data_IF_371037230611
#
_entry.id   IF_371037230611
#
_cell.length_a   1.000
_cell.length_b   1.000
_cell.length_c   1.000
_cell.angle_alpha   90.00
_cell.angle_beta   90.00
_cell.angle_gamma   90.00
#
_symmetry.space_group_name_H-M   'P 1'
#
loop_
_entity.id
_entity.type
_entity.pdbx_description
1 polymer ?
#
# COMPACT_ATOMS: atom_id res chain seq x y z
N UNK A 1 -43.63 -19.55 9.69
CA UNK A 1 -42.88 -18.54 8.78
C UNK A 1 -41.71 -17.72 9.40
N UNK A 2 -40.12 -18.10 8.62
CA UNK A 2 -39.12 -17.41 9.22
C UNK A 2 -38.86 -16.03 8.08
N UNK A 3 -39.17 -14.72 8.53
CA UNK A 3 -38.21 -13.95 7.34
C UNK A 3 -36.91 -13.72 7.53
N UNK A 4 -36.85 -14.03 6.55
CA UNK A 4 -35.24 -13.86 5.57
C UNK A 4 -35.37 -12.45 5.94
N UNK A 5 -34.56 -11.76 6.35
CA UNK A 5 -33.72 -10.17 6.01
C UNK A 5 -32.61 -9.66 5.09
N UNK A 6 -33.17 -9.80 3.77
CA UNK A 6 -31.66 -10.12 2.88
C UNK A 6 -31.22 -8.59 3.25
N UNK A 7 -29.86 -8.61 3.56
CA UNK A 7 -28.86 -7.57 3.61
C UNK A 7 -28.36 -6.66 2.14
N UNK A 8 -29.19 -6.31 1.86
CA UNK A 8 -28.72 -5.58 0.80
C UNK A 8 -27.25 -4.80 1.14
N UNK A 9 -26.60 -5.71 0.06
CA UNK A 9 -24.62 -4.63 0.19
C UNK A 9 -25.25 -3.64 -0.63
N UNK A 10 -25.38 -2.30 -0.52
CA UNK A 10 -24.80 -1.06 -1.38
C UNK A 10 -23.49 -1.18 -1.31
N UNK A 11 -23.01 -1.53 -2.93
CA UNK A 11 -21.57 -0.95 -3.07
C UNK A 11 -21.95 0.10 -3.09
N UNK A 12 -21.12 0.81 -2.26
CA UNK A 12 -20.50 2.05 -1.92
C UNK A 12 -19.53 2.49 -3.29
N UNK A 13 -20.07 3.16 -4.07
CA UNK A 13 -19.00 3.53 -5.33
C UNK A 13 -17.72 3.62 -5.02
N UNK A 14 -16.49 3.00 -5.57
CA UNK A 14 -15.53 3.42 -5.27
C UNK A 14 -14.76 4.91 -5.65
N UNK A 15 -15.13 5.46 -5.07
CA UNK A 15 -14.17 7.18 -5.08
C UNK A 15 -13.02 6.66 -5.30
N UNK A 16 -11.82 7.06 -6.25
CA UNK A 16 -10.48 6.61 -6.28
C UNK A 16 -10.12 7.35 -4.98
N UNK A 17 -9.73 6.42 -3.87
CA UNK A 17 -8.97 6.96 -3.26
C UNK A 17 -7.83 7.66 -2.99
N UNK A 18 -7.14 7.76 -4.37
CA UNK A 18 -5.79 8.53 -4.72
C UNK A 18 -6.41 10.15 -5.67
N UNK A 19 -6.22 11.09 -5.03
CA UNK A 19 -6.28 12.46 -5.51
C UNK A 19 -5.60 12.99 -7.01
N UNK A 20 -4.67 11.58 -7.24
CA UNK A 20 -3.22 11.88 -8.01
C UNK A 20 -3.57 11.72 -9.52
N UNK A 21 -2.74 12.87 -10.27
CA UNK A 21 -2.37 12.42 -11.80
C UNK A 21 -1.83 11.13 -12.17
N UNK A 22 -2.46 10.24 -12.80
CA UNK A 22 -1.99 9.05 -13.51
C UNK A 22 -2.00 9.05 -14.86
N UNK A 23 -2.68 9.88 -15.15
CA UNK A 23 -2.08 10.02 -17.26
C UNK A 23 -1.22 11.55 -17.22
N UNK A 24 -0.87 11.40 -18.51
CA UNK A 24 -0.02 12.72 -19.03
C UNK A 24 -1.90 13.51 -19.65
N UNK A 25 -1.71 14.96 -19.52
CA UNK A 25 -2.45 15.44 -19.78
C UNK A 25 -2.49 15.57 -21.48
N UNK A 26 -3.24 15.44 -22.58
CA UNK A 26 -3.57 15.47 -24.03
C UNK A 26 -2.50 16.23 -24.29
N UNK A 27 -1.37 16.27 -25.93
CA UNK A 27 -0.86 17.51 -26.49
C UNK A 27 -2.32 17.77 -27.33
N UNK A 28 -2.25 18.75 -27.24
CA UNK A 28 -3.63 20.07 -27.47
C UNK A 28 -2.26 20.61 -29.02
N UNK A 29 -1.73 20.09 -29.14
CA UNK A 29 -0.78 20.46 -30.67
C UNK A 29 0.42 22.03 -30.61
N UNK A 30 -0.22 23.07 -29.45
CA UNK A 30 0.64 24.18 -29.06
C UNK A 30 1.40 23.75 -27.95
N UNK A 31 2.67 24.41 -27.92
CA UNK A 31 3.66 24.29 -26.62
C UNK A 31 2.97 25.44 -25.82
N UNK A 32 2.07 24.31 -24.86
CA UNK A 32 1.42 25.30 -23.53
C UNK A 32 2.71 26.07 -23.04
N UNK A 33 2.28 27.55 -23.23
CA UNK A 33 3.07 28.33 -22.26
C UNK A 33 2.81 28.33 -20.84
N UNK A 34 3.58 28.96 -20.01
CA UNK A 34 3.57 29.09 -18.95
C UNK A 34 2.87 29.79 -18.24
N UNK A 35 1.42 29.76 -17.45
CA UNK A 35 0.10 31.00 -17.23
C UNK A 35 0.14 30.70 -15.99
N UNK A 36 -0.69 31.51 -14.95
CA UNK A 36 -0.92 31.37 -14.00
C UNK A 36 -2.16 30.51 -13.57
N UNK A 37 -2.90 29.74 -14.44
CA UNK A 37 -3.51 28.70 -14.37
C UNK A 37 -3.15 27.54 -14.91
N UNK A 38 -1.54 26.99 -15.71
CA UNK A 38 -1.24 26.05 -17.05
C UNK A 38 0.03 26.22 -16.66
N UNK A 39 0.76 25.17 -16.61
CA UNK A 39 2.45 24.84 -16.68
C UNK A 39 2.30 24.05 -18.43
N UNK A 40 3.58 24.57 -18.57
CA UNK A 40 3.93 23.83 -19.80
C UNK A 40 3.97 21.82 -19.42
N UNK A 41 3.67 21.32 -20.59
CA UNK A 41 3.48 19.65 -20.27
C UNK A 41 4.26 19.08 -19.97
N UNK A 42 5.46 19.29 -20.44
CA UNK A 42 7.07 18.81 -19.64
C UNK A 42 7.66 19.80 -18.51
N UNK A 43 6.70 20.38 -17.47
CA UNK A 43 7.33 21.56 -16.55
C UNK A 43 8.17 20.25 -15.43
N UNK A 44 8.53 20.81 -14.82
CA UNK A 44 9.76 20.32 -13.70
C UNK A 44 8.49 19.88 -12.61
N UNK A 45 7.43 20.69 -12.89
CA UNK A 45 6.51 20.39 -11.07
C UNK A 45 5.65 18.69 -11.48
N UNK A 46 5.18 18.31 -12.69
CA UNK A 46 5.14 17.18 -12.71
C UNK A 46 6.17 15.68 -12.43
N UNK A 47 4.99 14.95 -11.59
CA UNK A 47 5.75 13.34 -11.63
C UNK A 47 7.19 13.44 -10.82
N UNK A 48 7.48 14.77 -10.11
CA UNK A 48 8.35 14.97 -9.51
C UNK A 48 9.66 15.11 -9.90
N UNK A 49 9.61 15.67 -11.12
CA UNK A 49 10.70 15.78 -11.89
C UNK A 49 10.90 15.35 -12.96
N UNK A 50 10.08 14.01 -12.86
CA UNK A 50 10.63 12.90 -13.90
C UNK A 50 10.31 13.24 -15.39
N UNK A 51 9.16 14.20 -15.49
CA UNK A 51 9.06 15.06 -16.83
C UNK A 51 10.48 16.06 -17.87
N UNK A 52 11.56 15.64 -16.76
CA UNK A 52 12.85 16.02 -17.43
C UNK A 52 13.28 14.85 -18.37
N UNK A 53 12.70 13.65 -17.89
CA UNK A 53 13.17 12.67 -19.12
C UNK A 53 12.19 12.76 -20.59
N UNK A 54 11.14 13.19 -20.53
CA UNK A 54 10.72 13.86 -21.75
C UNK A 54 10.90 15.17 -22.66
N UNK A 55 11.70 15.84 -21.61
CA UNK A 55 11.67 17.37 -22.52
C UNK A 55 12.28 17.31 -23.17
N UNK A 56 11.49 17.56 -24.67
CA UNK A 56 12.82 18.54 -25.61
C UNK A 56 12.95 19.65 -25.52
N UNK A 57 14.36 20.25 -25.38
CA UNK A 57 14.71 21.96 -25.17
C UNK A 57 14.67 22.45 -26.59
N UNK A 58 14.61 21.78 -27.73
CA UNK A 58 15.27 22.12 -28.47
C UNK A 58 14.35 23.07 -29.61
N UNK A 59 14.53 24.33 -30.16
CA UNK A 59 14.03 25.50 -30.87
C UNK A 59 13.54 25.01 -32.12
N UNK A 60 14.13 24.23 -32.51
CA UNK A 60 13.37 24.08 -34.10
C UNK A 60 12.77 22.82 -34.28
N UNK A 61 11.32 22.42 -34.44
CA UNK A 61 10.66 21.34 -34.78
C UNK A 61 11.26 20.36 -36.04
N UNK A 62 12.25 20.45 -36.70
CA UNK A 62 12.78 19.82 -37.95
C UNK A 62 14.02 19.05 -37.80
N UNK A 63 14.73 19.46 -37.36
CA UNK A 63 15.58 18.48 -37.36
C UNK A 63 16.60 18.47 -35.95
N UNK A 64 15.86 18.36 -34.84
CA UNK A 64 16.71 18.27 -33.69
C UNK A 64 15.56 17.39 -32.85
N UNK A 65 15.65 16.47 -32.10
CA UNK A 65 14.40 15.79 -31.29
C UNK A 65 14.93 14.03 -31.25
N UNK A 66 14.43 13.39 -30.25
CA UNK A 66 14.43 12.64 -29.28
C UNK A 66 13.11 11.59 -29.94
N UNK A 67 12.89 11.05 -31.06
CA UNK A 67 11.80 10.74 -31.37
C UNK A 67 10.52 10.00 -30.44
N UNK A 68 11.64 9.58 -29.57
CA UNK A 68 10.65 8.37 -29.03
C UNK A 68 9.60 9.40 -27.39
N UNK A 69 10.12 10.64 -27.62
CA UNK A 69 9.95 11.74 -26.28
C UNK A 69 8.26 12.39 -27.32
N UNK A 70 8.05 12.18 -28.45
CA UNK A 70 6.93 12.46 -28.68
C UNK A 70 5.95 11.22 -29.51
N UNK A 71 6.39 10.26 -28.89
CA UNK A 71 5.82 8.80 -28.83
C UNK A 71 4.84 8.77 -27.45
N UNK A 72 3.45 8.97 -28.05
CA UNK A 72 2.28 9.07 -26.75
C UNK A 72 2.05 8.13 -26.03
N UNK A 73 2.37 6.37 -26.20
CA UNK A 73 2.29 5.07 -25.87
C UNK A 73 3.73 4.42 -25.13
N UNK A 74 4.65 5.19 -25.86
CA UNK A 74 5.87 5.17 -24.76
C UNK A 74 6.04 6.10 -23.90
N UNK A 75 5.77 7.15 -24.11
CA UNK A 75 5.13 7.77 -22.72
C UNK A 75 4.96 7.87 -21.79
N UNK A 76 3.53 7.25 -22.10
CA UNK A 76 2.58 6.62 -21.02
C UNK A 76 2.83 5.12 -20.32
N UNK A 77 3.65 4.64 -21.13
CA UNK A 77 4.35 3.59 -20.38
C UNK A 77 5.47 4.13 -19.69
N UNK A 78 5.86 4.93 -19.94
CA UNK A 78 7.53 5.30 -18.68
C UNK A 78 6.63 6.26 -17.52
N UNK A 79 5.31 6.89 -17.31
CA UNK A 79 4.42 7.42 -16.68
C UNK A 79 4.01 6.25 -15.83
N UNK A 80 3.49 4.89 -16.23
CA UNK A 80 2.83 3.81 -15.95
C UNK A 80 4.08 3.47 -14.60
N UNK A 81 4.77 2.85 -15.46
CA UNK A 81 6.28 2.59 -14.76
C UNK A 81 6.97 3.61 -13.53
N UNK A 82 6.68 4.83 -14.00
CA UNK A 82 6.94 5.51 -12.51
C UNK A 82 5.89 5.60 -11.46
N UNK A 83 4.79 5.28 -11.96
CA UNK A 83 3.28 5.19 -10.72
C UNK A 83 3.79 3.81 -10.05
N UNK A 84 3.85 2.54 -11.01
CA UNK A 84 4.42 1.73 -10.19
C UNK A 84 5.28 1.37 -9.46
N UNK A 85 6.27 2.46 -9.71
CA UNK A 85 7.71 2.37 -8.87
C UNK A 85 7.36 3.08 -7.32
N UNK A 86 6.40 4.40 -7.72
CA UNK A 86 6.25 5.03 -6.36
C UNK A 86 5.10 4.49 -5.57
N UNK A 87 4.34 3.36 -6.25
CA UNK A 87 3.12 2.55 -5.27
C UNK A 87 4.03 1.73 -4.55
N UNK A 88 4.91 0.92 -4.98
CA UNK A 88 6.01 -0.07 -4.83
C UNK A 88 6.60 -0.13 -3.79
N UNK A 89 7.30 1.63 -3.77
CA UNK A 89 7.94 2.11 -2.78
C UNK A 89 7.18 2.51 -1.63
N UNK A 90 6.16 3.26 -1.78
CA UNK A 90 5.13 3.07 -0.55
C UNK A 90 5.04 1.49 0.31
N UNK A 91 4.46 0.93 -0.48
CA UNK A 91 4.07 -0.60 -0.07
C UNK A 91 4.89 -0.84 0.74
N UNK A 92 6.41 -0.79 0.50
CA UNK A 92 7.22 -1.63 1.18
C UNK A 92 8.10 -0.98 1.71
N UNK A 93 7.90 0.83 2.33
CA UNK A 93 8.16 1.35 3.20
C UNK A 93 7.31 1.57 4.17
N UNK A 94 5.61 1.03 4.06
CA UNK A 94 5.03 0.89 4.99
C UNK A 94 5.09 -0.51 5.87
N UNK A 95 6.10 -1.52 5.10
CA UNK A 95 6.53 -2.97 5.93
C UNK A 95 7.31 -2.76 7.46
N UNK A 96 6.71 -2.89 8.55
CA UNK A 96 7.17 -2.96 9.74
C UNK A 96 7.67 -4.12 10.32
N UNK A 97 7.44 -5.18 8.86
CA UNK A 97 7.93 -6.61 9.53
C UNK A 97 8.71 -7.39 8.52
N UNK A 98 9.43 -8.81 9.06
CA UNK A 98 10.16 -9.53 8.38
C UNK A 98 9.45 -10.40 7.80
N UNK A 99 9.10 -11.61 7.06
CA UNK A 99 8.75 -12.95 6.85
C UNK A 99 10.24 -13.65 7.16
N UNK A 100 9.59 -14.95 8.39
CA UNK A 100 10.49 -15.59 8.76
C UNK A 100 9.37 -17.05 9.07
N UNK A 101 10.83 -17.91 8.54
CA UNK A 101 10.46 -19.70 8.03
C UNK A 101 10.94 -20.67 9.32
N UNK A 102 9.27 -20.20 9.96
CA UNK A 102 9.37 -21.23 11.09
C UNK A 102 8.94 -22.71 10.51
N UNK A 103 9.46 -23.78 11.67
CA UNK A 103 8.66 -24.98 11.46
C UNK A 103 7.06 -24.81 11.78
N UNK A 104 6.61 -26.14 11.12
CA UNK A 104 5.03 -25.77 11.41
C UNK A 104 4.36 -26.31 13.28
N UNK A 105 5.46 -26.70 13.67
CA UNK A 105 5.02 -27.34 15.37
C UNK A 105 5.57 -26.31 15.94
N UNK A 106 6.04 -25.02 15.58
CA UNK A 106 6.52 -23.84 16.43
C UNK A 106 6.10 -22.58 16.21
N UNK A 107 4.76 -23.11 14.76
CA UNK A 107 4.51 -21.55 14.39
C UNK A 107 3.05 -21.46 15.19
N UNK A 108 2.75 -20.19 15.52
CA UNK A 108 1.15 -19.67 16.34
C UNK A 108 0.12 -20.81 16.17
N UNK A 109 -0.86 -20.86 17.21
CA UNK A 109 -1.69 -21.61 16.49
C UNK A 109 -2.89 -21.14 15.65
N UNK A 110 -2.71 -19.65 15.02
CA UNK A 110 -4.01 -19.67 14.13
C UNK A 110 -3.62 -19.61 12.73
N UNK A 111 -2.02 -20.94 12.77
CA UNK A 111 -0.97 -20.79 11.49
C UNK A 111 -1.07 -22.33 11.31
N UNK A 112 -1.87 -23.09 11.95
CA UNK A 112 -1.82 -24.71 12.60
C UNK A 112 -3.14 -25.00 11.28
N UNK A 113 -3.02 -24.24 10.23
CA UNK A 113 -4.03 -24.59 9.27
C UNK A 113 -3.31 -24.80 7.97
N UNK A 114 -4.24 -25.07 6.53
CA UNK A 114 -3.48 -25.05 5.48
C UNK A 114 -4.16 -23.17 5.29
N UNK A 115 -3.18 -22.25 4.30
CA UNK A 115 -3.27 -20.99 4.15
C UNK A 115 -2.73 -21.53 2.41
N UNK A 116 -3.91 -21.41 1.57
CA UNK A 116 -3.50 -21.42 0.10
C UNK A 116 -2.47 -20.38 0.20
N UNK A 117 -2.35 -20.48 -1.30
CA UNK A 117 -1.40 -19.37 -2.22
C UNK A 117 -1.92 -17.61 -2.34
N UNK A 118 -1.50 -16.97 -2.63
CA UNK A 118 -2.35 -15.52 -2.38
C UNK A 118 -3.04 -15.37 -4.06
N UNK A 119 -4.17 -15.18 -4.21
CA UNK A 119 -4.66 -15.38 -4.62
C UNK A 119 -5.64 -16.83 -5.38
N UNK A 120 -5.15 -17.52 -4.45
CA UNK A 120 -5.93 -18.82 -5.11
C UNK A 120 -7.26 -18.85 -4.73
N UNK A 121 -7.34 -19.00 -3.33
CA UNK A 121 -8.72 -18.93 -2.85
C UNK A 121 -9.44 -17.59 -2.66
N UNK A 122 -10.39 -17.80 -1.18
CA UNK A 122 -11.08 -16.27 -1.41
C UNK A 122 -10.14 -15.86 0.10
N UNK A 123 -10.10 -14.50 0.65
CA UNK A 123 -10.03 -13.58 1.82
C UNK A 123 -10.07 -14.72 2.76
N UNK A 124 -9.08 -15.60 3.39
CA UNK A 124 -8.96 -16.53 4.36
C UNK A 124 -8.75 -15.66 5.75
N UNK A 125 -10.00 -16.12 6.82
CA UNK A 125 -10.04 -15.05 8.21
C UNK A 125 -9.35 -16.20 9.08
N UNK A 126 -8.93 -15.38 9.84
CA UNK A 126 -7.66 -16.14 11.08
C UNK A 126 -8.34 -16.98 12.06
N UNK A 127 -9.57 -16.58 12.40
CA UNK A 127 -10.71 -17.26 13.23
C UNK A 127 -12.02 -16.95 13.50
N UNK A 128 -12.83 -17.08 12.62
CA UNK A 128 -14.08 -17.04 12.55
C UNK A 128 -15.10 -17.31 13.89
N UNK A 129 -14.32 -18.68 14.18
CA UNK A 129 -15.48 -19.21 15.52
C UNK A 129 -14.84 -18.45 16.40
N UNK A 130 -14.13 -17.95 17.20
CA UNK A 130 -13.04 -16.95 17.73
C UNK A 130 -13.75 -15.36 17.80
N UNK A 131 -14.36 -15.23 16.88
CA UNK A 131 -14.65 -13.61 16.28
C UNK A 131 -13.70 -12.89 15.76
N UNK A 132 -12.63 -13.54 15.39
CA UNK A 132 -11.46 -12.83 14.47
C UNK A 132 -11.13 -12.79 13.17
N UNK A 133 -12.11 -11.92 12.47
CA UNK A 133 -12.42 -11.78 11.03
C UNK A 133 -11.09 -11.34 10.40
N UNK A 134 -10.22 -11.10 11.13
CA UNK A 134 -8.85 -10.44 10.15
C UNK A 134 -8.76 -11.39 9.28
N UNK A 135 -7.72 -10.84 7.99
CA UNK A 135 -7.67 -11.51 6.86
C UNK A 135 -5.85 -12.02 7.50
N UNK A 136 -5.48 -13.51 7.13
CA UNK A 136 -4.55 -14.40 7.47
C UNK A 136 -3.77 -13.75 7.33
N UNK A 137 -3.56 -13.05 5.79
CA UNK A 137 -2.23 -12.49 5.11
C UNK A 137 -1.93 -11.74 5.80
N UNK A 138 -2.53 -10.71 6.69
CA UNK A 138 -2.25 -9.45 6.97
C UNK A 138 -1.74 -9.19 8.26
N UNK A 139 -1.78 -10.40 8.63
CA UNK A 139 -1.54 -10.98 10.45
C UNK A 139 -0.32 -10.60 10.43
N UNK A 140 0.08 -9.90 11.55
CA UNK A 140 1.98 -9.71 11.56
C UNK A 140 1.92 -10.19 13.58
N UNK A 141 2.56 -10.49 13.78
CA UNK A 141 3.14 -11.30 15.06
C UNK A 141 4.10 -10.14 15.44
N UNK A 142 4.17 -9.70 17.21
CA UNK A 142 5.25 -8.76 17.78
C UNK A 142 6.64 -10.00 18.08
N UNK A 143 7.45 -9.55 17.30
CA UNK A 143 8.65 -10.38 17.99
C UNK A 143 8.87 -10.64 19.19
N UNK A 144 8.65 -9.73 19.92
CA UNK A 144 8.44 -10.25 21.70
C UNK A 144 8.05 -11.24 21.97
N UNK A 145 6.96 -11.94 21.67
CA UNK A 145 6.19 -13.12 21.64
C UNK A 145 6.47 -14.33 21.08
N UNK A 146 7.18 -13.74 19.82
CA UNK A 146 7.81 -15.00 19.55
C UNK A 146 9.55 -15.64 19.83
N UNK A 147 9.73 -14.94 20.92
CA UNK A 147 11.65 -15.30 21.03
C UNK A 147 11.97 -16.21 21.44
N UNK A 148 11.25 -17.35 22.19
CA UNK A 148 11.68 -18.12 22.73
C UNK A 148 11.51 -19.43 21.46
N UNK A 149 10.75 -18.64 20.37
CA UNK A 149 10.88 -19.60 19.21
C UNK A 149 11.96 -19.53 18.29
N UNK A 150 12.36 -17.79 17.93
CA UNK A 150 13.42 -17.58 16.59
C UNK A 150 14.61 -17.26 17.52
N UNK A 151 14.99 -17.22 18.62
CA UNK A 151 16.36 -17.41 19.58
C UNK A 151 16.44 -18.19 20.80
N UNK A 152 16.24 -19.64 20.80
CA UNK A 152 16.07 -20.94 21.82
C UNK A 152 17.40 -20.58 22.49
N UNK A 153 18.98 -20.48 21.79
CA UNK A 153 19.90 -20.30 22.39
C UNK A 153 20.69 -19.50 23.03
N UNK A 154 19.96 -18.57 22.77
CA UNK A 154 20.27 -16.82 23.15
C UNK A 154 19.95 -16.15 24.21
N UNK A 155 19.11 -16.94 24.71
CA UNK A 155 17.71 -16.64 25.97
C UNK A 155 16.80 -15.08 25.44
N UNK A 156 16.43 -14.35 26.10
CA UNK A 156 15.02 -13.44 25.81
C UNK A 156 16.05 -12.16 25.34
N UNK A 157 16.83 -11.81 24.26
CA UNK A 157 16.94 -10.60 23.42
C UNK A 157 16.67 -9.59 24.10
N UNK A 158 15.11 -9.66 23.78
CA UNK A 158 14.19 -8.11 23.92
C UNK A 158 13.38 -8.48 25.62
N UNK A 159 12.87 -7.12 25.68
CA UNK A 159 12.23 -7.04 27.01
C UNK A 159 10.75 -7.59 27.06
N UNK A 160 10.11 -8.27 27.71
CA UNK A 160 8.17 -8.69 27.47
C UNK A 160 7.30 -7.64 27.58
N UNK A 161 6.43 -7.92 26.45
CA UNK A 161 5.69 -6.81 26.12
C UNK A 161 4.96 -6.47 27.68
N UNK A 162 4.97 -5.41 28.05
CA UNK A 162 3.74 -4.15 28.84
C UNK A 162 2.61 -4.62 28.55
N UNK A 163 1.57 -4.92 29.07
CA UNK A 163 0.13 -4.68 28.52
C UNK A 163 -0.44 -3.74 29.93
N UNK A 164 -1.25 -3.08 29.42
CA UNK A 164 -1.88 -2.52 30.24
C UNK A 164 -3.21 -2.93 31.07
N UNK A 165 -3.37 -3.44 32.12
CA UNK A 165 -4.49 -4.04 32.84
C UNK A 165 -5.80 -3.09 32.93
N UNK A 166 -7.05 -3.83 32.91
CA UNK A 166 -8.12 -2.94 33.00
C UNK A 166 -8.06 -2.41 34.27
N UNK A 167 -7.76 -3.37 34.93
CA UNK A 167 -7.65 -2.68 36.52
C UNK A 167 -6.58 -0.93 36.52
N UNK A 168 -5.60 -0.91 36.29
CA UNK A 168 -5.12 0.42 35.64
C UNK A 168 -5.31 1.31 34.43
N UNK A 169 -6.91 1.03 34.16
CA UNK A 169 -7.43 2.13 33.04
C UNK A 169 -8.74 2.79 34.22
N UNK A 170 -8.94 1.91 34.96
CA UNK A 170 -10.07 2.85 36.18
C UNK A 170 -9.68 4.01 36.25
N UNK A 171 -8.31 4.33 36.55
CA UNK A 171 -7.86 6.05 36.82
C UNK A 171 -6.95 6.61 35.78
N UNK A 172 -7.53 5.83 34.21
CA UNK A 172 -6.98 6.74 33.37
C UNK A 172 -6.94 8.02 32.67
N UNK A 173 -6.39 9.27 32.46
CA UNK A 173 -6.56 10.34 32.26
C UNK A 173 -8.10 10.07 31.04
N UNK A 174 -8.14 9.29 30.52
CA UNK A 174 -9.70 8.89 29.49
C UNK A 174 -10.59 8.71 30.07
N UNK A 175 -10.70 8.25 31.47
CA UNK A 175 -11.90 7.71 32.18
C UNK A 175 -12.69 8.68 32.93
N UNK A 176 -12.13 10.16 32.85
CA UNK A 176 -12.67 11.25 33.58
C UNK A 176 -13.00 12.36 33.12
N UNK A 177 -13.13 12.45 31.57
CA UNK A 177 -14.31 12.85 30.49
C UNK A 177 -15.50 12.43 30.27
N UNK A 178 -15.78 11.76 30.67
CA UNK A 178 -17.39 11.32 29.97
C UNK A 178 -18.43 11.80 31.21
#
# INVERSE_FOLDING_TARGET
MRRSVAATATVAGSRSAHSKVFHRREHDGDLRKHDHKELPIDDASYWGGRSAMMRYTGGERGFGGQYWTRDRDLEKYNIDVWLAQQTLRKRWKARDWDVVELPYRLAPKELQQVVPEKHTELPKMVNQRAGDCRNIRSLVYDREELQGVLYPNRGSPYPELRRTKPEERQFALDTFFE
#
